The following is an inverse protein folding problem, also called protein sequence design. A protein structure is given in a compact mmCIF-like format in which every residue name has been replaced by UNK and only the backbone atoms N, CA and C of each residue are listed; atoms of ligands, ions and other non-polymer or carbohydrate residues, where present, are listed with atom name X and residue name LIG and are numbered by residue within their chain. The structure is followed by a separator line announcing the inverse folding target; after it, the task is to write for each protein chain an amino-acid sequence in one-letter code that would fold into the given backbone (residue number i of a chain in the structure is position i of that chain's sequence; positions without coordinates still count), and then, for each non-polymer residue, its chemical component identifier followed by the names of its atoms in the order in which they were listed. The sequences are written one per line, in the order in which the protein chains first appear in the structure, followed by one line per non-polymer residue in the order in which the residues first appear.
data_IF_850561351356
#
_entry.id   IF_850561351356
#
_cell.length_a   1.000
_cell.length_b   1.000
_cell.length_c   1.000
_cell.angle_alpha   90.00
_cell.angle_beta   90.00
_cell.angle_gamma   90.00
#
_symmetry.space_group_name_H-M   'P 1'
#
loop_
_entity.id
_entity.type
_entity.pdbx_description
1 polymer ?
#
# COMPACT_ATOMS: atom_id res chain seq x y z
N UNK A 1 3.95 8.78 -5.81
CA UNK A 1 4.17 7.01 -6.58
C UNK A 1 4.69 6.53 -5.28
N UNK A 2 4.18 5.49 -4.95
CA UNK A 2 4.64 4.58 -3.63
C UNK A 2 5.08 3.50 -4.54
N UNK A 3 5.77 2.58 -3.69
CA UNK A 3 6.01 0.88 -4.77
C UNK A 3 5.00 0.30 -3.56
N UNK A 4 4.11 -0.67 -4.42
CA UNK A 4 3.14 -1.90 -4.16
C UNK A 4 3.91 -3.11 -3.73
N UNK A 5 4.64 -3.40 -2.70
CA UNK A 5 5.31 -4.77 -2.67
C UNK A 5 4.29 -6.16 -2.18
N UNK A 6 3.74 -6.79 -3.38
CA UNK A 6 3.26 -7.75 -2.60
C UNK A 6 4.08 -9.40 -2.95
N UNK A 7 5.06 -8.89 -3.34
CA UNK A 7 5.63 -10.02 -4.05
C UNK A 7 6.58 -10.51 -2.95
N UNK A 8 7.22 -11.69 -2.29
CA UNK A 8 8.18 -11.64 -1.89
C UNK A 8 9.57 -10.97 -1.94
N UNK A 9 10.72 -11.03 -1.14
CA UNK A 9 11.66 -10.58 -1.47
C UNK A 9 12.46 -11.70 -2.15
N UNK A 10 13.00 -11.86 -3.41
CA UNK A 10 13.51 -12.53 -4.04
C UNK A 10 12.89 -12.66 -5.56
N UNK A 11 13.97 -13.02 -6.68
CA UNK A 11 13.71 -13.01 -8.27
C UNK A 11 14.77 -11.89 -9.13
N UNK A 12 14.23 -12.48 -10.04
CA UNK A 12 14.64 -11.78 -11.20
C UNK A 12 14.37 -10.42 -11.55
N UNK A 13 13.28 -9.90 -10.53
CA UNK A 13 12.71 -8.36 -10.91
C UNK A 13 12.74 -8.05 -9.02
N UNK A 14 13.46 -8.47 -8.01
CA UNK A 14 13.38 -7.66 -6.62
C UNK A 14 13.88 -6.62 -7.11
N UNK A 15 13.60 -5.62 -7.27
CA UNK A 15 14.12 -4.15 -6.80
C UNK A 15 15.00 -4.51 -5.65
N UNK A 16 15.90 -4.42 -5.15
CA UNK A 16 16.75 -3.98 -3.80
C UNK A 16 16.06 -2.50 -3.72
N UNK A 17 15.14 -1.98 -3.23
CA UNK A 17 14.30 -0.67 -3.21
C UNK A 17 14.75 -0.16 -2.31
N UNK A 18 15.35 0.30 -1.73
CA UNK A 18 16.54 0.53 -0.56
C UNK A 18 15.45 1.85 -0.82
N UNK A 19 15.28 2.99 -1.48
CA UNK A 19 14.51 4.25 -1.59
C UNK A 19 13.37 4.95 -2.04
N UNK A 20 12.38 3.33 -2.60
CA UNK A 20 10.91 3.53 -2.86
C UNK A 20 9.94 3.47 -1.47
N UNK A 21 9.31 4.84 -1.56
CA UNK A 21 8.88 4.66 -0.28
C UNK A 21 7.70 4.03 -0.55
N UNK A 22 7.34 2.92 0.53
CA UNK A 22 6.02 2.18 0.60
C UNK A 22 4.73 3.12 0.90
N UNK A 23 3.81 2.63 0.21
CA UNK A 23 2.06 3.69 0.53
C UNK A 23 1.65 3.51 1.88
N UNK A 24 1.05 4.69 2.23
CA UNK A 24 0.45 4.84 3.14
C UNK A 24 -0.21 3.18 4.04
N UNK A 25 0.43 3.59 5.41
CA UNK A 25 -0.84 2.06 6.00
C UNK A 25 -1.89 2.83 6.42
N UNK A 26 -2.92 1.59 5.99
CA UNK A 26 -4.29 1.80 5.98
C UNK A 26 -4.76 0.39 7.12
N UNK A 27 -6.09 0.29 6.64
CA UNK A 27 -7.26 -0.42 7.96
C UNK A 27 -6.39 -0.49 9.25
N UNK A 28 -7.75 -1.16 10.13
CA UNK A 28 -7.62 -1.56 11.59
C UNK A 28 -5.81 -1.77 12.17
N UNK A 29 -5.55 -0.77 12.70
CA UNK A 29 -4.25 -0.96 13.50
C UNK A 29 -3.02 -0.37 12.60
N UNK A 30 -3.51 0.39 11.30
CA UNK A 30 -2.75 0.47 10.02
C UNK A 30 -1.61 -0.53 9.60
N UNK A 31 -2.83 -1.95 9.80
CA UNK A 31 -2.05 -3.44 9.35
C UNK A 31 -1.81 -3.54 7.87
N UNK A 32 -2.88 -2.99 7.08
CA UNK A 32 -2.96 -2.62 5.67
C UNK A 32 -1.95 -1.71 4.85
N UNK A 33 -1.54 -1.49 3.66
CA UNK A 33 -1.39 -0.59 2.75
C UNK A 33 -2.07 -0.29 1.51
N UNK A 34 -1.76 1.01 1.55
CA UNK A 34 -2.34 1.70 -0.14
C UNK A 34 -2.23 0.98 -1.11
N UNK A 35 -3.23 0.26 -2.01
CA UNK A 35 -3.25 -0.10 -3.53
C UNK A 35 -3.75 0.84 -4.51
N UNK A 36 -4.18 1.93 -3.97
CA UNK A 36 -4.62 2.62 -4.75
C UNK A 36 -5.75 3.96 -3.69
N UNK A 37 -6.13 4.70 -4.47
CA UNK A 37 -6.80 6.08 -3.62
C UNK A 37 -8.00 5.41 -2.83
N UNK A 38 -8.76 4.50 -3.17
CA UNK A 38 -10.11 3.84 -2.58
C UNK A 38 -9.34 2.18 -2.15
N UNK A 39 -8.35 1.83 -1.94
CA UNK A 39 -8.35 0.49 -2.08
C UNK A 39 -7.08 0.41 -0.76
N UNK A 40 -7.60 -0.55 0.45
CA UNK A 40 -6.54 -0.60 1.27
C UNK A 40 -6.48 -2.49 1.50
N UNK A 41 -5.41 -3.04 1.62
CA UNK A 41 -4.87 -4.24 1.67
C UNK A 41 -3.97 -4.63 2.51
N UNK A 42 -4.16 -6.06 3.31
CA UNK A 42 -2.97 -6.66 4.46
C UNK A 42 -3.14 -8.41 4.37
N UNK A 43 -2.16 -8.86 4.25
CA UNK A 43 -2.06 -9.96 4.44
C UNK A 43 -2.92 -10.98 5.18
N UNK A 44 -3.21 -10.58 6.70
CA UNK A 44 -4.29 -11.13 7.79
C UNK A 44 -6.05 -10.19 7.63
N UNK A 45 -5.95 -9.31 6.78
CA UNK A 45 -7.49 -8.27 6.41
C UNK A 45 -7.65 -8.73 5.00
N UNK A 46 -7.25 -8.78 4.50
CA UNK A 46 -7.70 -9.09 2.84
C UNK A 46 -7.75 -7.62 2.54
N UNK A 47 -8.60 -7.20 1.37
CA UNK A 47 -8.94 -5.82 0.88
C UNK A 47 -10.11 -5.19 0.98
N UNK A 48 -10.07 -4.08 1.35
CA UNK A 48 -11.04 -3.21 1.77
C UNK A 48 -11.32 -1.69 0.53
N UNK A 49 -12.10 -2.25 -0.14
CA UNK A 49 -12.34 -0.99 -1.26
C UNK A 49 -13.59 -0.49 -1.34
N UNK A 50 -13.41 0.81 -1.51
CA UNK A 50 -14.62 1.56 -1.16
C UNK A 50 -14.95 1.70 0.40
N UNK A 51 -14.63 1.33 1.18
CA UNK A 51 -14.87 1.23 2.38
C UNK A 51 -14.21 2.11 3.37
N UNK A 52 -14.41 2.61 4.68
CA UNK A 52 -13.55 3.71 5.64
C UNK A 52 -12.33 3.52 5.50
N UNK A 53 -11.84 1.67 5.80
CA UNK A 53 -10.76 1.66 6.10
C UNK A 53 -9.66 2.37 4.51
N UNK A 54 -10.17 1.96 3.68
CA UNK A 54 -9.41 2.69 2.44
C UNK A 54 -9.73 4.60 2.65
N UNK A 55 -10.25 4.74 2.96
CA UNK A 55 -10.20 6.36 3.13
C UNK A 55 -9.13 7.27 2.94
N UNK A 56 -8.20 6.98 3.95
CA UNK A 56 -6.85 7.29 4.25
C UNK A 56 -6.05 7.71 2.83
N UNK A 57 -6.88 6.63 2.18
CA UNK A 57 -5.80 6.16 0.96
C UNK A 57 -5.92 7.30 -0.66
N UNK A 58 -6.77 8.15 0.20
CA UNK A 58 -6.90 9.37 -0.89
C UNK A 58 -5.60 10.09 -0.89
N UNK A 59 -5.15 10.25 0.22
CA UNK A 59 -3.85 10.66 0.71
C UNK A 59 -2.85 10.88 -0.32
N UNK A 60 -2.93 9.26 -0.66
CA UNK A 60 -1.75 9.16 -1.83
C UNK A 60 -1.58 10.13 -2.86
N UNK A 61 -2.96 10.40 -3.37
CA UNK A 61 -3.08 11.31 -4.77
C UNK A 61 -2.29 12.80 -4.42
N UNK A 62 -1.91 13.04 -3.33
CA UNK A 62 -1.28 14.47 -3.12
C UNK A 62 0.27 14.56 -2.63
N UNK A 63 0.73 12.99 -2.23
CA UNK A 63 2.15 12.93 -2.40
C UNK A 63 2.64 12.65 -3.17
N UNK A 64 3.93 13.14 -3.51
CA UNK A 64 4.91 13.14 -4.78
C UNK A 64 5.65 12.00 -5.03
N UNK A 65 5.39 11.71 -6.20
CA UNK A 65 5.49 10.37 -6.62
C UNK A 65 7.98 10.45 -6.51
#
# INVERSE_FOLDING_TARGET
ACYIQNCPLGGKRAVLDLDVRKCIPCGPGGKGRCFGPSICCGDELGCFVGTAEALRCQEENYLPS
#
